data_IF_929765186993
#
_entry.id   IF_929765186993
#
_cell.length_a   1.000
_cell.length_b   1.000
_cell.length_c   1.000
_cell.angle_alpha   90.00
_cell.angle_beta   90.00
_cell.angle_gamma   90.00
#
_symmetry.space_group_name_H-M   'P 1'
#
loop_
_entity.id
_entity.type
_entity.pdbx_description
1 polymer ?
#
# COMPACT_ATOMS: atom_id res chain seq x y z
N UNK A 1 18.83 -15.39 -8.70
CA UNK A 1 19.30 -13.64 -8.16
C UNK A 1 18.26 -12.96 -9.52
N UNK A 2 17.94 -11.82 -8.16
CA UNK A 2 16.89 -11.27 -8.91
C UNK A 2 17.53 -9.62 -9.07
N UNK A 3 16.57 -8.61 -10.22
CA UNK A 3 17.15 -7.80 -10.19
C UNK A 3 16.28 -6.51 -9.85
N UNK A 4 17.07 -5.21 -9.63
CA UNK A 4 15.62 -4.10 -9.23
C UNK A 4 15.79 -2.83 -10.98
N UNK A 5 14.75 -2.39 -10.75
CA UNK A 5 14.30 -1.71 -12.00
C UNK A 5 14.12 -0.54 -11.39
N UNK A 6 14.22 0.67 -11.37
CA UNK A 6 13.25 2.14 -11.19
C UNK A 6 12.98 2.58 -12.32
N UNK A 7 11.53 2.46 -11.93
CA UNK A 7 10.98 3.84 -13.22
C UNK A 7 10.44 5.46 -12.25
N UNK A 8 10.97 5.96 -13.31
CA UNK A 8 10.86 7.46 -13.12
C UNK A 8 9.56 8.22 -14.18
N UNK A 9 9.37 7.24 -15.28
CA UNK A 9 8.34 7.19 -16.33
C UNK A 9 7.96 6.06 -16.28
N UNK A 10 6.65 5.92 -17.39
CA UNK A 10 5.92 4.93 -17.85
C UNK A 10 6.31 3.66 -18.06
N UNK A 11 6.40 2.91 -16.87
CA UNK A 11 6.60 1.39 -17.01
C UNK A 11 5.78 0.52 -17.85
N UNK A 12 6.58 -0.58 -18.41
CA UNK A 12 5.98 -1.17 -19.63
C UNK A 12 4.63 -1.93 -19.26
N UNK A 13 3.93 -2.18 -19.97
CA UNK A 13 2.39 -2.76 -19.85
C UNK A 13 2.34 -3.41 -18.92
N UNK A 14 3.57 -4.87 -19.25
CA UNK A 14 3.41 -6.20 -18.87
C UNK A 14 3.82 -5.98 -17.43
N UNK A 15 4.99 -5.05 -16.70
CA UNK A 15 4.86 -5.13 -15.72
C UNK A 15 3.95 -4.41 -14.59
N UNK A 16 3.49 -3.46 -15.58
CA UNK A 16 1.82 -2.87 -14.78
C UNK A 16 0.94 -3.84 -14.54
N UNK A 17 0.59 -5.06 -15.50
CA UNK A 17 -0.09 -6.07 -15.75
C UNK A 17 0.17 -7.09 -13.84
N UNK A 18 1.65 -7.44 -14.32
CA UNK A 18 1.78 -8.01 -12.99
C UNK A 18 1.96 -7.54 -11.51
N UNK A 19 2.06 -6.72 -11.50
CA UNK A 19 2.19 -5.47 -10.47
C UNK A 19 0.58 -5.73 -9.91
N UNK A 20 -0.58 -5.51 -10.83
CA UNK A 20 -1.73 -5.52 -10.70
C UNK A 20 -2.34 -6.48 -10.29
N UNK A 21 -1.98 -7.69 -10.66
CA UNK A 21 -2.39 -8.87 -10.25
C UNK A 21 -1.36 -9.30 -8.89
N UNK A 22 -0.46 -8.84 -8.73
CA UNK A 22 0.11 -8.71 -7.22
C UNK A 22 -0.85 -8.39 -5.89
N UNK A 23 -1.33 -7.21 -6.44
CA UNK A 23 -2.10 -6.19 -5.41
C UNK A 23 -3.20 -6.97 -5.23
N UNK A 24 -3.80 -7.03 -6.32
CA UNK A 24 -5.41 -8.61 -6.16
C UNK A 24 -4.90 -9.68 -5.33
N UNK A 25 -3.50 -10.53 -5.70
CA UNK A 25 -3.28 -11.45 -4.59
C UNK A 25 -2.88 -10.89 -3.14
N UNK A 26 -1.82 -10.05 -2.80
CA UNK A 26 -1.72 -9.69 -1.49
C UNK A 26 -2.74 -8.45 -0.81
N UNK A 27 -3.91 -8.61 -1.33
CA UNK A 27 -5.34 -6.80 -0.87
C UNK A 27 -5.02 -7.40 0.41
N UNK A 28 -5.18 -7.57 1.17
CA UNK A 28 -5.18 -7.99 2.77
C UNK A 28 -3.80 -7.38 3.59
N UNK A 29 -2.83 -7.81 2.90
CA UNK A 29 -1.48 -7.15 3.29
C UNK A 29 -1.03 -6.37 2.83
N UNK A 30 -1.78 -5.70 1.93
CA UNK A 30 -1.11 -3.81 1.60
C UNK A 30 -2.40 -2.86 1.59
N UNK A 31 -3.59 -3.27 1.84
CA UNK A 31 -4.82 -2.56 2.17
C UNK A 31 -4.76 -1.86 3.62
N UNK A 32 -4.82 -0.33 4.13
CA UNK A 32 -5.43 0.02 5.45
C UNK A 32 -6.39 -0.77 6.02
N UNK A 33 -7.32 -1.31 5.15
CA UNK A 33 -8.41 -1.85 5.79
C UNK A 33 -8.28 -3.21 6.02
N UNK A 34 -6.86 -4.04 5.41
CA UNK A 34 -6.88 -5.42 5.70
C UNK A 34 -7.86 -6.43 6.27
N UNK A 35 -9.11 -6.41 5.03
CA UNK A 35 -10.20 -7.19 5.19
C UNK A 35 -10.01 -8.36 4.40
N UNK A 36 -10.28 -9.47 5.32
CA UNK A 36 -10.19 -10.98 4.91
C UNK A 36 -10.98 -11.37 3.67
N UNK A 37 -10.34 -12.32 3.04
CA UNK A 37 -11.21 -12.73 1.71
C UNK A 37 -12.78 -13.09 2.23
N UNK A 38 -12.60 -13.63 3.72
CA UNK A 38 -14.28 -14.28 3.87
C UNK A 38 -15.35 -13.28 3.88
N UNK A 39 -15.28 -11.74 3.98
CA UNK A 39 -15.67 -10.35 4.23
C UNK A 39 -16.40 -10.25 2.74
N UNK A 40 -17.72 -10.31 2.85
CA UNK A 40 -18.69 -9.87 1.24
C UNK A 40 -18.36 -8.61 0.70
N UNK A 41 -17.68 -7.57 1.13
CA UNK A 41 -16.94 -6.42 0.62
C UNK A 41 -15.89 -7.11 0.28
N UNK A 42 -15.38 -7.73 0.62
CA UNK A 42 -13.48 -7.93 -0.45
C UNK A 42 -13.05 -7.45 -1.66
N UNK A 43 -14.30 -8.02 -2.29
CA UNK A 43 -14.17 -7.47 -4.12
C UNK A 43 -14.51 -6.33 -4.35
N UNK A 44 -14.82 -5.49 -3.50
CA UNK A 44 -15.10 -4.23 -3.52
C UNK A 44 -13.87 -3.42 -3.48
N UNK A 45 -13.24 -3.46 -2.06
CA UNK A 45 -11.74 -3.27 -2.05
C UNK A 45 -10.57 -3.99 -2.71
N UNK A 46 -10.89 -5.25 -3.18
CA UNK A 46 -10.09 -5.69 -4.34
C UNK A 46 -10.01 -4.95 -5.45
N UNK A 47 -11.18 -4.82 -6.45
CA UNK A 47 -11.28 -3.74 -7.55
C UNK A 47 -10.83 -2.27 -6.67
N UNK A 48 -11.47 -1.34 -5.35
CA UNK A 48 -10.93 0.10 -5.39
C UNK A 48 -9.44 0.16 -5.22
N UNK A 49 -8.40 -1.10 -4.23
CA UNK A 49 -7.34 -0.68 -4.27
C UNK A 49 -6.55 -1.19 -5.59
N UNK A 50 -6.87 -2.30 -6.38
CA UNK A 50 -6.17 -2.34 -7.64
C UNK A 50 -6.37 -1.08 -8.45
N UNK A 51 -7.46 -0.45 -8.50
CA UNK A 51 -7.72 0.69 -9.27
C UNK A 51 -7.41 1.98 -8.83
N UNK A 52 -6.95 1.94 -7.28
CA UNK A 52 -5.97 2.80 -6.92
C UNK A 52 -4.24 2.90 -7.40
N UNK A 53 -4.21 1.34 -7.12
CA UNK A 53 -2.28 1.27 -7.85
C UNK A 53 -2.14 1.65 -9.67
N UNK A 54 -3.22 1.43 -10.38
CA UNK A 54 -3.29 1.51 -11.43
C UNK A 54 -3.63 3.11 -11.95
N UNK A 55 -4.06 3.71 -11.11
CA UNK A 55 -4.08 5.12 -11.40
C UNK A 55 -2.76 5.52 -11.09
N UNK A 56 -1.93 4.88 -9.69
CA UNK A 56 -0.49 5.50 -9.37
C UNK A 56 0.23 5.38 -10.57
N UNK A 57 0.28 3.78 -11.02
CA UNK A 57 1.13 3.52 -12.36
C UNK A 57 0.76 4.48 -13.42
N UNK A 58 -0.36 4.96 -14.10
CA UNK A 58 -0.67 5.94 -15.13
C UNK A 58 -0.02 7.20 -14.93
N UNK A 59 0.20 7.48 -13.12
CA UNK A 59 0.88 8.78 -13.02
C UNK A 59 2.33 9.09 -13.00
N UNK A 60 2.83 7.79 -13.72
CA UNK A 60 3.75 7.66 -13.38
C UNK A 60 4.56 8.09 -14.55
N UNK A 61 3.68 8.57 -15.43
CA UNK A 61 4.16 9.89 -17.02
C UNK A 61 3.90 10.56 -16.50
N UNK A 62 3.81 11.23 -15.70
CA UNK A 62 3.57 12.88 -15.16
C UNK A 62 2.33 13.51 -15.19
N UNK A 63 1.32 12.90 -15.96
CA UNK A 63 0.17 13.44 -16.90
C UNK A 63 -1.04 13.53 -15.54
N UNK A 64 -0.61 13.10 -14.47
CA UNK A 64 -1.91 13.35 -13.16
C UNK A 64 -1.57 14.27 -12.44
N UNK A 65 -0.42 15.07 -12.58
CA UNK A 65 0.11 15.97 -11.42
C UNK A 65 0.70 15.95 -10.24
N UNK A 66 0.84 14.65 -10.08
CA UNK A 66 1.72 13.81 -8.85
C UNK A 66 2.63 13.31 -9.51
N UNK A 67 3.84 13.57 -8.19
CA UNK A 67 5.35 12.89 -8.30
C UNK A 67 5.00 11.35 -8.16
N UNK A 68 5.14 10.12 -8.89
CA UNK A 68 5.29 9.12 -8.61
C UNK A 68 6.39 8.54 -9.05
N UNK A 69 6.72 7.20 -8.58
CA UNK A 69 7.91 7.12 -8.60
C UNK A 69 7.93 5.42 -8.31
N UNK A 70 8.79 4.00 -8.97
CA UNK A 70 8.54 2.57 -8.80
C UNK A 70 9.63 2.06 -8.88
N UNK A 71 9.89 1.22 -7.80
CA UNK A 71 11.10 0.29 -7.78
C UNK A 71 10.69 -1.38 -8.17
N UNK A 72 11.23 -1.79 -8.69
CA UNK A 72 10.41 -3.29 -9.60
C UNK A 72 11.39 -4.27 -9.28
N UNK A 73 11.62 -5.12 -8.35
CA UNK A 73 11.79 -6.34 -8.07
C UNK A 73 11.67 -7.78 -9.05
N UNK A 74 12.83 -7.99 -10.32
CA UNK A 74 12.55 -8.85 -11.76
C UNK A 74 13.29 -10.12 -11.46
N UNK A 75 12.73 -11.63 -11.61
CA UNK A 75 13.48 -12.24 -11.74
C UNK A 75 13.29 -12.78 -13.41
N UNK A 76 13.96 -12.44 -14.65
CA UNK A 76 14.04 -12.68 -15.59
C UNK A 76 12.85 -11.68 -15.91
N UNK A 77 11.58 -12.12 -16.39
CA UNK A 77 10.73 -10.74 -17.22
C UNK A 77 9.45 -11.15 -15.84
N UNK A 78 9.61 -11.97 -14.65
CA UNK A 78 8.59 -11.92 -13.79
C UNK A 78 8.74 -10.72 -12.81
N UNK A 79 8.08 -10.20 -12.56
CA UNK A 79 7.61 -9.19 -11.37
C UNK A 79 7.69 -10.31 -9.92
N UNK A 80 8.59 -10.07 -9.07
CA UNK A 80 8.58 -10.79 -7.70
C UNK A 80 8.24 -9.80 -6.62
N UNK A 81 8.29 -8.56 -7.13
CA UNK A 81 7.80 -7.71 -5.79
C UNK A 81 7.90 -6.45 -6.34
N UNK A 82 7.63 -5.31 -5.87
CA UNK A 82 7.07 -3.93 -5.98
C UNK A 82 7.17 -3.10 -5.12
N UNK A 83 7.44 -1.63 -4.88
CA UNK A 83 7.05 -0.54 -4.42
C UNK A 83 7.19 0.71 -4.96
N UNK A 84 6.34 1.14 -4.50
CA UNK A 84 5.37 1.61 -5.42
C UNK A 84 5.54 3.09 -4.19
N UNK A 85 6.13 4.80 -4.64
CA UNK A 85 6.39 5.65 -3.57
C UNK A 85 6.11 6.97 -4.56
N UNK A 86 6.35 8.12 -3.88
CA UNK A 86 5.76 9.51 -3.45
C UNK A 86 6.87 10.39 -3.42
N UNK A 87 7.72 11.13 -4.24
CA UNK A 87 8.59 11.83 -3.73
C UNK A 87 7.97 13.19 -2.66
N UNK A 88 7.58 13.51 -2.01
CA UNK A 88 7.25 15.10 -1.43
C UNK A 88 7.94 16.49 -1.86
N UNK A 89 6.62 16.62 -2.23
CA UNK A 89 6.97 18.13 -2.91
C UNK A 89 7.94 19.52 -1.87
N UNK A 90 8.65 19.88 -2.71
CA UNK A 90 9.55 20.79 -1.83
C UNK A 90 10.35 19.99 -0.80
N UNK A 91 10.73 18.87 -0.61
CA UNK A 91 11.49 17.93 0.02
C UNK A 91 12.45 17.32 -0.58
N UNK A 92 13.63 17.08 -1.39
CA UNK A 92 13.75 16.54 -2.50
C UNK A 92 14.67 15.26 -1.99
N UNK A 93 14.47 14.95 -0.46
CA UNK A 93 15.32 13.72 0.31
C UNK A 93 14.18 12.76 0.36
N UNK A 94 12.90 13.39 0.43
CA UNK A 94 11.89 12.46 1.22
C UNK A 94 10.90 12.30 0.46
N UNK A 95 9.93 10.74 0.70
CA UNK A 95 8.96 10.15 -0.20
C UNK A 95 8.25 9.20 0.89
N UNK A 96 6.97 9.44 0.69
CA UNK A 96 6.33 8.24 1.07
C UNK A 96 5.93 7.17 0.01
N UNK A 97 6.38 5.57 1.49
CA UNK A 97 5.89 4.42 0.57
C UNK A 97 4.05 4.19 0.82
N UNK A 98 3.64 4.60 -0.48
CA UNK A 98 2.01 3.91 -0.67
C UNK A 98 1.90 2.49 -1.03
N UNK A 99 2.73 1.34 -1.78
CA UNK A 99 2.28 0.33 -1.60
C UNK A 99 3.65 -0.11 -1.82
N UNK A 100 3.79 -1.17 -1.26
CA UNK A 100 5.27 -2.17 -1.30
C UNK A 100 4.53 -3.84 -1.15
N UNK A 101 4.48 -4.82 -2.16
CA UNK A 101 4.69 -6.19 -1.47
C UNK A 101 5.58 -6.76 -2.61
N UNK A 102 5.90 -8.30 -2.03
CA UNK A 102 6.91 -9.34 -2.21
C UNK A 102 5.76 -10.33 -2.36
N UNK A 103 5.47 -11.17 -3.31
CA UNK A 103 5.43 -12.46 -3.82
C UNK A 103 5.52 -13.37 -2.91
N UNK A 104 4.46 -14.19 -2.21
CA UNK A 104 4.96 -15.06 -1.23
C UNK A 104 5.86 -16.10 -0.71
N UNK A 105 6.26 -16.55 -2.43
CA UNK A 105 7.61 -17.71 -2.87
C UNK A 105 9.14 -17.24 -2.15
N UNK A 106 8.62 -15.38 -2.35
CA UNK A 106 9.97 -15.11 -2.74
C UNK A 106 10.48 -14.11 -1.13
N UNK A 107 9.35 -14.34 -0.40
CA UNK A 107 9.45 -13.24 0.65
C UNK A 107 10.88 -14.18 1.44
N UNK A 108 10.97 -13.67 2.51
CA UNK A 108 11.96 -13.53 3.31
C UNK A 108 13.65 -13.83 2.58
N UNK A 109 13.81 -13.52 1.14
CA UNK A 109 15.00 -13.81 0.15
C UNK A 109 15.50 -12.38 0.66
N UNK A 110 15.41 -11.45 1.42
CA UNK A 110 15.96 -9.79 1.39
C UNK A 110 15.15 -8.96 0.04
N UNK A 111 14.19 -9.66 -0.62
CA UNK A 111 13.59 -8.51 -2.25
C UNK A 111 12.84 -7.23 -1.35
N UNK A 112 12.31 -7.61 -0.49
CA UNK A 112 11.84 -6.16 -0.30
C UNK A 112 12.63 -5.23 0.90
N UNK A 113 13.57 -5.75 1.23
CA UNK A 113 15.17 -5.29 1.89
C UNK A 113 15.60 -4.15 0.80
N UNK A 114 16.04 -5.11 -0.59
CA UNK A 114 16.82 -4.61 -1.48
C UNK A 114 16.46 -3.42 -2.12
N UNK A 115 14.43 -3.56 -2.66
CA UNK A 115 13.88 -2.56 -2.84
C UNK A 115 13.78 -1.40 -1.89
N UNK A 116 13.69 -1.57 -0.65
CA UNK A 116 13.79 0.09 0.04
C UNK A 116 15.19 0.35 0.21
N UNK A 117 16.19 -0.31 -0.31
CA UNK A 117 17.56 0.13 -0.10
C UNK A 117 17.71 1.16 -1.81
N UNK A 118 17.35 0.57 -2.34
CA UNK A 118 17.06 1.25 -4.00
C UNK A 118 16.19 2.77 -3.57
N UNK A 119 14.94 2.55 -3.02
CA UNK A 119 14.62 3.96 -2.43
C UNK A 119 15.22 4.77 -1.46
N UNK A 120 15.86 4.24 -0.60
CA UNK A 120 16.52 4.73 0.55
C UNK A 120 17.94 5.28 -0.01
N UNK A 121 18.32 5.21 -1.00
CA UNK A 121 20.07 5.51 -1.67
C UNK A 121 19.28 6.66 -2.44
N UNK A 122 18.12 6.90 -2.69
CA UNK A 122 17.50 8.19 -3.47
C UNK A 122 16.99 9.25 -2.36
N UNK A 123 16.14 8.91 -1.87
CA UNK A 123 14.93 9.59 -0.56
C UNK A 123 15.57 8.85 0.65
N UNK A 124 16.67 9.69 1.99
CA UNK A 124 17.26 9.41 2.79
C UNK A 124 15.96 9.57 3.95
N UNK A 125 14.46 9.99 3.28
CA UNK A 125 13.60 10.26 4.99
C UNK A 125 12.52 9.18 3.85
N UNK A 126 12.86 8.61 4.35
CA UNK A 126 11.28 7.78 3.98
C UNK A 126 10.03 7.59 4.79
N UNK A 127 8.80 7.70 4.58
CA UNK A 127 7.89 7.43 5.52
C UNK A 127 7.03 6.49 5.14
N UNK A 128 6.41 5.35 5.99
CA UNK A 128 5.46 4.51 5.30
C UNK A 128 4.06 3.93 6.64
N UNK A 129 3.13 3.61 6.31
CA UNK A 129 1.88 3.40 7.06
C UNK A 129 1.94 1.79 7.02
N UNK A 130 2.44 0.92 8.12
CA UNK A 130 2.14 -0.75 7.72
C UNK A 130 1.66 -1.43 9.12
N UNK A 131 1.21 -2.31 9.11
CA UNK A 131 0.51 -3.43 10.22
C UNK A 131 1.41 -3.29 11.57
N UNK A 132 1.07 -3.82 12.58
CA UNK A 132 1.39 -3.68 13.60
C UNK A 132 2.45 -5.12 13.62
N UNK A 133 2.75 -6.09 13.35
CA UNK A 133 3.27 -7.51 12.65
C UNK A 133 4.44 -7.42 11.83
N UNK A 134 4.32 -6.00 10.54
CA UNK A 134 5.48 -5.45 9.86
C UNK A 134 6.79 -4.94 10.20
N UNK A 135 6.37 -4.02 11.90
CA UNK A 135 7.30 -3.19 12.67
C UNK A 135 8.63 -3.54 12.45
N UNK A 136 9.06 -5.04 13.10
CA UNK A 136 9.98 -5.59 13.38
C UNK A 136 10.85 -5.48 12.21
N UNK A 137 10.01 -5.97 10.38
CA UNK A 137 11.28 -6.24 9.38
C UNK A 137 11.36 -5.09 9.49
N UNK A 138 10.42 -3.36 9.51
CA UNK A 138 10.94 -2.48 9.16
C UNK A 138 11.56 -1.56 10.01
N UNK A 139 11.63 -1.96 11.47
CA UNK A 139 12.88 -2.07 11.96
C UNK A 139 14.42 -1.93 11.72
N UNK A 140 14.26 -3.46 11.34
CA UNK A 140 15.17 -3.66 10.58
C UNK A 140 15.90 -3.39 9.52
N UNK A 141 15.19 -2.47 9.08
CA UNK A 141 15.81 -1.74 7.53
C UNK A 141 15.62 -0.37 7.76
N UNK A 142 16.17 0.34 9.32
CA UNK A 142 16.53 1.54 9.59
C UNK A 142 15.29 2.27 9.95
N UNK A 143 13.74 2.08 9.89
CA UNK A 143 12.34 2.67 9.94
C UNK A 143 12.23 2.76 11.71
N UNK A 144 11.89 3.79 12.53
CA UNK A 144 11.24 3.98 13.83
C UNK A 144 9.94 4.91 13.95
N UNK A 145 9.27 4.28 14.78
CA UNK A 145 7.72 3.92 15.11
C UNK A 145 7.76 5.76 15.11
N UNK A 146 6.79 6.21 14.54
CA UNK A 146 6.18 8.03 14.68
C UNK A 146 5.00 7.87 15.84
N UNK A 147 4.11 7.04 15.34
CA UNK A 147 2.50 6.52 15.94
C UNK A 147 1.69 6.18 15.19
N UNK A 148 0.49 6.85 15.57
CA UNK A 148 -0.53 5.62 14.86
C UNK A 148 -1.31 6.53 13.82
N UNK A 149 -1.57 5.93 12.80
CA UNK A 149 -2.57 6.37 11.90
C UNK A 149 -3.49 5.53 11.41
N UNK A 150 -5.17 5.40 12.09
CA UNK A 150 -6.12 4.70 11.79
C UNK A 150 -5.14 2.83 12.09
N UNK A 151 -5.86 2.16 11.08
CA UNK A 151 -5.04 0.72 11.21
C UNK A 151 -3.84 0.49 11.57
N UNK A 152 -3.21 1.49 11.22
CA UNK A 152 -1.68 1.19 10.75
C UNK A 152 -0.66 2.62 11.40
N UNK A 153 0.14 1.08 11.88
CA UNK A 153 1.86 2.07 12.75
C UNK A 153 2.29 2.94 11.48
N UNK A 154 2.59 4.62 11.90
CA UNK A 154 3.17 5.43 11.11
C UNK A 154 4.79 5.16 11.20
N UNK A 155 5.64 4.56 10.71
CA UNK A 155 7.14 4.73 10.41
C UNK A 155 7.90 5.49 9.87
N UNK A 156 9.22 6.26 10.27
CA UNK A 156 9.71 6.96 9.38
C UNK A 156 11.78 6.49 9.42
N UNK A 157 12.34 6.63 8.66
CA UNK A 157 13.48 6.80 9.09
C UNK A 157 14.48 7.76 9.61
N UNK A 158 13.66 8.94 9.80
CA UNK A 158 14.25 10.05 10.30
C UNK A 158 13.52 10.20 12.10
N UNK A 159 13.85 11.18 12.55
CA UNK A 159 13.10 11.97 13.50
C UNK A 159 11.87 12.72 13.78
N UNK A 160 11.96 13.43 12.58
CA UNK A 160 10.93 14.56 11.90
C UNK A 160 9.89 13.84 10.68
N UNK A 161 8.89 14.36 10.73
CA UNK A 161 8.05 14.52 9.63
C UNK A 161 9.00 15.33 8.49
N UNK A 162 8.52 14.83 7.28
CA UNK A 162 8.53 16.04 6.46
C UNK A 162 7.90 17.13 6.54
N UNK A 163 7.79 18.60 6.21
CA UNK A 163 6.78 19.03 6.09
C UNK A 163 6.36 20.25 4.95
N UNK A 164 6.63 18.73 3.94
CA UNK A 164 6.46 18.82 2.47
C UNK A 164 5.42 18.30 1.68
N UNK A 165 4.56 18.51 0.53
CA UNK A 165 3.14 18.59 0.50
C UNK A 165 3.55 16.85 -0.56
N UNK A 166 2.66 16.06 -0.02
CA UNK A 166 2.66 14.73 -0.51
C UNK A 166 1.63 14.17 -1.26
N UNK A 167 1.90 14.37 -2.67
CA UNK A 167 0.40 13.98 -4.20
C UNK A 167 -0.18 13.04 -3.11
N UNK A 168 -1.43 12.69 -2.85
CA UNK A 168 -2.12 11.29 -2.96
C UNK A 168 -2.92 11.46 -4.12
N UNK A 169 -3.46 10.31 -4.40
CA UNK A 169 -5.06 10.46 -5.18
C UNK A 169 -6.04 10.49 -4.24
N UNK A 170 -7.42 11.19 -5.02
CA UNK A 170 -8.47 10.87 -4.14
C UNK A 170 -9.25 9.91 -4.00
N UNK A 171 -8.69 8.63 -3.19
CA UNK A 171 -9.62 7.55 -3.37
C UNK A 171 -11.10 7.89 -2.67
N UNK A 172 -11.28 8.80 -2.29
CA UNK A 172 -13.08 9.05 -2.14
C UNK A 172 -13.23 8.81 -3.97
N UNK A 173 -13.02 9.71 -4.36
CA UNK A 173 -13.72 9.09 -5.86
C UNK A 173 -13.94 7.85 -6.44
N UNK A 174 -12.83 7.06 -6.19
CA UNK A 174 -12.79 5.91 -6.63
C UNK A 174 -14.32 5.08 -5.84
N UNK A 175 -14.24 4.90 -4.69
CA UNK A 175 -15.35 4.19 -4.07
C UNK A 175 -16.86 4.45 -4.70
N UNK A 176 -16.56 6.20 -5.09
CA UNK A 176 -17.96 6.28 -6.04
C UNK A 176 -18.61 6.44 -7.23
N UNK A 177 -17.10 5.46 -7.71
CA UNK A 177 -17.39 5.21 -9.36
C UNK A 177 -18.34 4.31 -9.54
N UNK A 178 -18.94 4.40 -10.58
CA UNK A 178 -19.79 3.49 -11.28
C UNK A 178 -19.44 2.03 -11.46
N UNK A 179 -18.00 1.43 -11.12
CA UNK A 179 -17.77 0.36 -11.28
C UNK A 179 -18.17 -0.37 -10.26
N UNK A 180 -17.35 0.43 -8.79
CA UNK A 180 -17.73 0.24 -7.25
C UNK A 180 -19.55 0.27 -7.05
N UNK A 181 -20.43 0.55 -7.09
CA UNK A 181 -21.52 1.10 -7.42
C UNK A 181 -21.86 -0.45 -8.21
N UNK A 182 -21.90 -0.60 -9.55
CA UNK A 182 -22.08 -2.20 -9.86
C UNK A 182 -21.94 -3.46 -9.13
N UNK A 183 -20.44 -3.60 -8.47
CA UNK A 183 -19.71 -4.58 -7.49
C UNK A 183 -21.08 -4.23 -6.43
N UNK A 184 -21.17 -3.84 -6.21
CA UNK A 184 -21.87 -3.79 -4.33
C UNK A 184 -23.28 -3.53 -4.49
N UNK A 185 -23.62 -3.74 -6.25
CA UNK A 185 -25.62 -4.08 -6.36
C UNK A 185 -25.48 -5.51 -7.18
N UNK A 186 -24.17 -6.09 -7.49
CA UNK A 186 -24.19 -7.36 -7.79
C UNK A 186 -24.17 -7.96 -6.34
N UNK A 187 -23.22 -7.60 -5.64
CA UNK A 187 -22.91 -8.67 -4.14
C UNK A 187 -24.59 -8.18 -3.46
N UNK A 188 -25.06 -7.35 -3.42
CA UNK A 188 -26.38 -7.28 -2.69
C UNK A 188 -27.43 -7.76 -3.79
N UNK A 189 -27.48 -8.09 -4.74
CA UNK A 189 -28.37 -8.78 -5.23
C UNK A 189 -28.72 -10.26 -5.07
N UNK A 190 -27.07 -10.85 -5.12
CA UNK A 190 -26.44 -12.43 -4.85
C UNK A 190 -26.63 -12.67 -3.55
N UNK A 191 -26.26 -11.91 -2.31
CA UNK A 191 -26.60 -12.14 -0.79
C UNK A 191 -27.67 -11.76 0.25
N UNK A 192 -28.05 -10.70 -0.88
CA UNK A 192 -29.49 -9.91 -0.03
C UNK A 192 -28.76 -8.64 1.11
N UNK A 193 -29.35 -8.16 1.50
CA UNK A 193 -29.63 -6.65 2.22
C UNK A 193 -28.59 -6.82 3.91
N UNK A 194 -29.17 -8.41 4.36
CA UNK A 194 -28.73 -8.29 5.85
C UNK A 194 -27.51 -9.32 5.84
N UNK A 195 -27.28 -9.62 4.32
CA UNK A 195 -25.74 -10.69 4.58
C UNK A 195 -24.12 -9.11 4.39
N UNK A 196 -25.07 -8.22 3.70
CA UNK A 196 -24.66 -7.28 3.43
C UNK A 196 -24.12 -5.97 4.68
N UNK A 197 -25.72 -5.82 5.20
CA UNK A 197 -25.43 -5.20 6.45
C UNK A 197 -24.12 -6.24 7.55
N UNK A 198 -24.51 -6.80 7.46
CA UNK A 198 -23.43 -7.79 8.77
C UNK A 198 -22.17 -7.94 8.27
N UNK A 199 -21.97 -8.25 6.96
CA UNK A 199 -20.60 -7.83 6.05
C UNK A 199 -20.15 -6.69 6.36
N UNK A 200 -20.69 -5.41 6.36
CA UNK A 200 -20.58 -3.89 6.61
C UNK A 200 -19.92 -3.94 8.31
N UNK A 201 -21.25 -4.39 9.62
CA UNK A 201 -20.48 -4.73 10.52
C UNK A 201 -19.18 -5.79 11.54
N UNK A 202 -18.87 -6.33 10.23
CA UNK A 202 -18.17 -7.44 10.67
C UNK A 202 -16.26 -6.20 10.17
N UNK A 203 -16.87 -5.45 9.04
CA UNK A 203 -15.47 -4.83 8.71
C UNK A 203 -15.24 -3.75 10.09
N UNK A 204 -16.58 -3.06 9.93
CA UNK A 204 -16.34 -2.75 10.93
C UNK A 204 -15.67 -2.39 12.61
N UNK A 205 -16.14 -3.59 12.95
CA UNK A 205 -15.54 -4.42 14.31
C UNK A 205 -14.17 -5.02 13.91
N UNK A 206 -13.28 -5.08 12.61
CA UNK A 206 -12.34 -5.64 12.62
C UNK A 206 -11.52 -3.99 12.32
N UNK A 207 -11.52 -3.04 11.75
CA UNK A 207 -11.55 -2.04 11.37
C UNK A 207 -10.63 -1.38 13.36
N UNK A 208 -12.21 -1.37 14.47
CA UNK A 208 -11.94 -0.81 15.53
C UNK A 208 -11.02 -1.56 16.13
N UNK A 209 -11.06 -3.07 15.88
CA UNK A 209 -9.81 -4.04 16.58
C UNK A 209 -8.02 -3.91 16.24
N UNK A 210 -7.97 -3.01 14.97
CA UNK A 210 -6.58 -2.98 14.23
C UNK A 210 -6.48 -1.81 14.82
N UNK A 211 -7.17 -0.53 14.80
CA UNK A 211 -7.12 0.65 15.63
C UNK A 211 -6.71 0.74 17.32
N UNK A 212 -7.29 -0.01 17.77
CA UNK A 212 -7.23 -0.37 19.29
C UNK A 212 -5.83 -0.89 18.95
N UNK A 213 -5.25 -2.01 18.43
CA UNK A 213 -3.73 -2.63 18.38
C UNK A 213 -2.98 -1.52 18.30
N UNK A 214 -3.07 -0.86 17.03
CA UNK A 214 -2.10 -0.31 16.55
C UNK A 214 -1.84 0.87 17.86
N UNK A 215 -2.74 1.61 18.42
CA UNK A 215 -2.72 2.25 19.56
C UNK A 215 -1.79 2.05 20.89
N UNK A 216 -2.58 0.73 21.17
CA UNK A 216 -1.77 0.19 22.52
C UNK A 216 -0.20 -0.02 21.98
N UNK A 217 -0.02 -0.49 20.78
CA UNK A 217 1.11 -1.14 20.31
C UNK A 217 1.92 0.25 20.37
N UNK A 218 1.81 1.45 19.75
CA UNK A 218 2.68 2.66 19.64
C UNK A 218 2.64 3.37 21.08
N UNK A 219 1.64 3.30 21.91
CA UNK A 219 1.77 3.47 23.67
C UNK A 219 3.10 2.87 24.48
N UNK A 220 3.30 1.81 23.89
CA UNK A 220 4.31 0.40 24.73
C UNK A 220 5.38 1.13 23.83
N UNK A 221 5.78 1.69 23.26
CA UNK A 221 6.83 2.19 21.88
C UNK A 221 7.16 3.99 22.26
N UNK A 222 6.53 4.53 23.24
CA UNK A 222 6.52 5.62 23.76
C UNK A 222 7.48 6.34 24.97
N UNK A 223 8.52 5.08 25.42
CA UNK A 223 9.22 4.70 26.70
C UNK A 223 10.39 4.66 25.79
#
# INVERSE_FOLDING_TARGET
MFSLTRYTTASPEPINSQILQMVVDNLTDISSVALPPSNLLYNIYQYAVGFEVHQYLEALNGAKGIAVELVVALQGEQVIGFCLYLPVQDDPHACGIAFMAVQAAHRRQGVARAMLGEVLAHYPHAELACSVEKVPAFKAMGFQVRGARGTQVLMNTRDYGTDGLMGVLDVAAIYSSLEVRQIHTYLLQKHGKRAMVDAEKQRDRHLDQLTRKVQSFVSEHRD
#
